data_IF_783896985341
#
_entry.id   IF_783896985341
#
_cell.length_a   1.000
_cell.length_b   1.000
_cell.length_c   1.000
_cell.angle_alpha   90.00
_cell.angle_beta   90.00
_cell.angle_gamma   90.00
#
_symmetry.space_group_name_H-M   'P 1'
#
loop_
_entity.id
_entity.type
_entity.pdbx_description
1 polymer ?
#
# COMPACT_ATOMS: atom_id res chain seq x y z
N UNK A 1 -8.14 1.23 6.38
CA UNK A 1 -7.83 2.43 6.86
C UNK A 1 -8.62 2.36 8.03
N UNK A 2 -8.46 3.25 8.68
CA UNK A 2 -8.78 3.46 10.12
C UNK A 2 -9.21 4.74 10.85
N UNK A 3 -9.99 5.19 11.66
CA UNK A 3 -10.47 6.35 11.95
C UNK A 3 -9.40 7.50 11.66
N UNK A 4 -8.22 7.34 11.48
CA UNK A 4 -6.83 7.81 11.90
C UNK A 4 -6.83 8.61 10.68
N UNK A 5 -7.55 8.29 10.01
CA UNK A 5 -7.58 8.72 8.44
C UNK A 5 -8.99 8.78 7.75
N UNK A 6 -9.82 7.91 6.63
CA UNK A 6 -10.98 7.94 6.24
C UNK A 6 -11.72 6.71 6.48
N UNK A 7 -11.24 5.65 7.17
CA UNK A 7 -11.43 4.71 7.80
C UNK A 7 -12.86 4.68 9.18
N UNK A 8 -13.54 4.33 9.01
CA UNK A 8 -14.74 4.14 10.18
C UNK A 8 -14.35 3.58 11.66
N UNK A 9 -13.77 2.57 11.51
CA UNK A 9 -13.43 1.71 12.60
C UNK A 9 -12.04 2.12 12.95
N UNK A 10 -11.83 1.57 14.65
CA UNK A 10 -10.23 1.39 15.28
C UNK A 10 -9.73 0.49 15.09
N UNK A 11 -8.51 0.83 15.04
CA UNK A 11 -7.09 -0.25 14.81
C UNK A 11 -8.00 -1.36 15.73
N UNK A 12 -8.36 -1.47 17.16
CA UNK A 12 -8.71 -2.54 17.67
C UNK A 12 -9.59 -3.07 16.96
N UNK A 13 -10.60 -2.61 16.65
CA UNK A 13 -12.03 -3.21 16.08
C UNK A 13 -12.01 -3.81 14.58
N UNK A 14 -11.33 -3.29 13.68
CA UNK A 14 -10.32 -3.85 12.68
C UNK A 14 -9.46 -5.26 13.34
N UNK A 15 -8.95 -5.42 14.20
CA UNK A 15 -8.32 -6.48 14.62
C UNK A 15 -9.24 -7.61 14.74
N UNK A 16 -10.24 -7.34 15.91
CA UNK A 16 -11.05 -8.24 16.55
C UNK A 16 -12.34 -8.85 15.22
N UNK A 17 -11.90 -7.67 14.08
CA UNK A 17 -13.36 -8.51 12.76
C UNK A 17 -12.33 -9.42 12.11
N UNK A 18 -11.08 -8.60 12.11
CA UNK A 18 -9.94 -10.36 11.29
C UNK A 18 -9.72 -11.18 11.98
N UNK A 19 -9.94 -11.04 13.23
CA UNK A 19 -9.85 -12.35 13.57
C UNK A 19 -11.05 -13.22 13.76
N UNK A 20 -12.18 -12.50 13.67
CA UNK A 20 -13.75 -13.37 13.85
C UNK A 20 -13.63 -14.21 12.38
N UNK A 21 -13.19 -13.52 11.32
CA UNK A 21 -13.21 -14.20 10.23
C UNK A 21 -11.84 -14.88 9.61
N UNK A 22 -10.84 -15.96 10.88
CA UNK A 22 -9.99 -16.60 11.51
C UNK A 22 -8.64 -16.08 10.46
N UNK A 23 -8.32 -14.44 10.49
CA UNK A 23 -7.20 -14.48 10.16
C UNK A 23 -5.86 -14.13 11.63
N UNK A 24 -4.73 -14.63 11.03
CA UNK A 24 -4.12 -14.54 12.07
C UNK A 24 -3.44 -13.24 13.04
N UNK A 25 -3.51 -12.30 11.59
CA UNK A 25 -2.65 -10.92 11.41
C UNK A 25 -3.49 -10.15 10.62
N UNK A 26 -3.22 -8.77 10.64
CA UNK A 26 -3.90 -7.60 9.83
C UNK A 26 -2.72 -6.43 10.18
N UNK A 27 -2.17 -5.90 8.29
CA UNK A 27 -1.62 -4.96 8.70
C UNK A 27 -2.07 -3.61 8.84
N UNK A 28 -2.16 -2.53 9.02
CA UNK A 28 -3.10 -1.29 9.68
C UNK A 28 -2.37 -0.57 8.82
N UNK A 29 -3.11 -0.10 7.95
CA UNK A 29 -2.34 0.74 6.40
C UNK A 29 -3.17 1.89 5.85
N UNK A 30 -2.96 2.49 6.57
CA UNK A 30 -3.65 4.11 6.65
C UNK A 30 -2.85 5.10 5.43
N UNK A 31 -3.32 6.18 5.20
CA UNK A 31 -2.77 7.22 4.14
C UNK A 31 -1.73 7.38 4.85
N UNK A 32 -0.94 8.05 3.77
CA UNK A 32 -0.09 8.82 3.85
C UNK A 32 -0.30 10.57 3.67
N UNK A 33 0.58 11.44 4.33
CA UNK A 33 0.47 13.07 4.40
C UNK A 33 -0.52 13.52 3.07
N UNK A 34 0.21 13.03 1.67
CA UNK A 34 -0.10 13.46 0.82
C UNK A 34 -1.45 13.07 0.58
N UNK A 35 -2.12 12.39 0.92
CA UNK A 35 -3.65 12.02 0.46
C UNK A 35 -4.40 13.10 1.29
N UNK A 36 -4.47 14.18 1.63
CA UNK A 36 -4.65 15.19 2.60
C UNK A 36 -6.51 15.42 2.54
N UNK A 37 -6.74 14.74 1.59
CA UNK A 37 -8.81 14.39 1.79
C UNK A 37 -8.81 13.49 2.30
N UNK A 38 -8.10 12.37 2.43
CA UNK A 38 -7.84 11.19 3.34
C UNK A 38 -7.84 11.75 4.78
N UNK A 39 -7.54 13.31 5.07
CA UNK A 39 -6.47 12.78 6.23
C UNK A 39 -5.39 12.31 6.89
N UNK A 40 -4.26 12.00 5.34
CA UNK A 40 -3.20 11.53 5.58
C UNK A 40 -2.48 11.87 6.84
N UNK A 41 -1.48 10.55 7.41
CA UNK A 41 -0.87 10.90 8.56
C UNK A 41 0.48 11.24 7.89
N UNK A 42 1.03 12.22 9.03
CA UNK A 42 2.33 12.75 9.05
C UNK A 42 3.13 12.28 9.54
N UNK A 43 4.25 11.77 9.52
CA UNK A 43 5.29 11.62 10.32
C UNK A 43 5.09 11.20 11.91
N UNK A 44 5.17 12.14 12.49
CA UNK A 44 4.79 11.91 13.93
C UNK A 44 3.29 11.43 14.08
N UNK A 45 2.61 11.71 13.26
CA UNK A 45 1.00 10.80 13.32
C UNK A 45 1.27 9.52 13.27
N UNK A 46 2.13 9.09 12.47
CA UNK A 46 2.66 7.34 12.13
C UNK A 46 3.20 6.73 13.03
N UNK A 47 3.65 7.46 13.47
CA UNK A 47 4.99 6.73 14.60
C UNK A 47 3.84 6.77 16.02
N UNK A 48 3.35 7.70 16.04
CA UNK A 48 1.91 7.86 17.19
C UNK A 48 0.90 6.46 17.25
N UNK A 49 0.58 6.35 16.00
CA UNK A 49 0.01 5.14 15.67
C UNK A 49 0.41 3.68 15.79
N UNK A 50 1.98 3.74 15.32
CA UNK A 50 2.57 2.37 15.11
C UNK A 50 2.92 1.99 16.94
N UNK A 51 3.27 3.12 17.81
CA UNK A 51 3.68 3.06 19.35
C UNK A 51 2.50 2.46 19.41
N UNK A 52 0.87 2.92 19.61
CA UNK A 52 -0.29 2.48 19.65
C UNK A 52 -0.57 0.97 19.49
N UNK A 53 0.17 0.56 18.08
CA UNK A 53 -0.18 -0.80 17.52
C UNK A 53 1.17 -1.56 18.43
N UNK A 54 1.97 -1.18 18.67
CA UNK A 54 2.99 -1.97 19.56
C UNK A 54 2.05 -2.42 20.90
N UNK A 55 1.51 -1.13 21.72
CA UNK A 55 0.95 -1.38 22.70
C UNK A 55 -0.08 -2.36 22.91
N UNK A 56 -0.70 -2.28 21.58
CA UNK A 56 -1.88 -3.30 21.58
C UNK A 56 -1.64 -4.69 21.66
N UNK A 57 -0.20 -4.70 20.92
CA UNK A 57 0.11 -6.50 20.71
C UNK A 57 0.79 -6.14 22.35
N UNK A 58 1.18 -5.84 22.35
CA UNK A 58 2.00 -6.15 23.68
C UNK A 58 1.20 -6.81 24.81
N UNK A 59 -0.30 -5.61 24.86
CA UNK A 59 -0.95 -6.53 25.74
C UNK A 59 -2.62 -7.11 25.31
N UNK A 60 -2.25 -7.80 24.07
CA UNK A 60 -2.95 -9.00 23.59
C UNK A 60 -2.65 -10.65 24.66
N UNK A 61 -4.12 -11.32 25.02
CA UNK A 61 -3.39 -12.46 25.41
C UNK A 61 -3.73 -13.74 24.30
N UNK A 62 -3.63 -13.06 23.12
CA UNK A 62 -4.31 -13.91 22.11
C UNK A 62 -2.47 -13.87 20.99
N UNK A 63 -2.47 -14.44 20.16
CA UNK A 63 -1.26 -14.53 19.09
C UNK A 63 -1.74 -14.06 17.56
N UNK A 64 -2.83 -13.24 17.62
CA UNK A 64 -3.21 -12.02 16.71
C UNK A 64 -2.25 -11.19 16.85
N UNK A 65 -1.44 -10.36 15.29
CA UNK A 65 -0.59 -9.58 15.26
C UNK A 65 -1.14 -8.55 14.42
N UNK A 66 -0.98 -7.12 15.11
CA UNK A 66 -1.47 -6.43 14.46
C UNK A 66 0.26 -5.99 13.48
N UNK A 67 0.28 -5.55 12.42
CA UNK A 67 1.69 -5.23 11.50
C UNK A 67 1.41 -3.36 11.65
N UNK A 68 2.54 -3.14 11.91
CA UNK A 68 2.61 -1.45 11.51
C UNK A 68 2.97 -1.47 10.09
N UNK A 69 1.90 -0.50 9.49
CA UNK A 69 2.09 -0.40 8.05
C UNK A 69 1.23 1.21 7.61
N UNK A 70 1.79 1.47 6.42
CA UNK A 70 1.20 2.12 5.43
C UNK A 70 0.96 2.52 4.56
N UNK A 71 -0.13 3.22 3.64
CA UNK A 71 -0.15 3.38 2.50
C UNK A 71 0.53 4.64 1.76
N UNK A 72 1.73 4.61 1.57
CA UNK A 72 2.56 5.77 1.27
C UNK A 72 2.70 6.43 -0.26
N UNK A 73 2.15 7.58 -0.13
CA UNK A 73 1.73 8.16 -1.60
C UNK A 73 3.21 8.17 -2.38
N UNK A 74 3.60 7.70 -3.65
CA UNK A 74 4.54 7.80 -4.76
C UNK A 74 4.57 9.10 -5.20
N UNK A 75 5.62 10.16 -5.05
CA UNK A 75 5.59 11.57 -5.03
C UNK A 75 5.74 11.61 -6.93
N UNK A 76 5.41 12.55 -7.40
CA UNK A 76 5.07 13.18 -8.92
C UNK A 76 6.45 13.37 -9.61
N UNK A 77 7.67 13.37 -8.71
CA UNK A 77 9.19 13.26 -9.09
C UNK A 77 9.67 12.37 -8.42
N UNK A 78 8.61 11.71 -8.24
CA UNK A 78 9.87 10.25 -6.99
C UNK A 78 9.90 10.48 -5.92
N UNK A 79 10.47 9.03 -5.96
CA UNK A 79 10.27 9.18 -4.03
C UNK A 79 9.19 8.67 -3.15
N UNK A 80 9.12 8.63 -2.59
CA UNK A 80 8.29 8.12 -1.37
C UNK A 80 7.90 9.31 -0.28
N UNK A 81 6.46 9.59 -0.15
CA UNK A 81 5.74 11.07 0.57
C UNK A 81 6.12 10.82 2.18
N UNK A 82 7.06 9.53 2.67
CA UNK A 82 7.23 9.66 3.85
C UNK A 82 8.67 9.57 3.63
N UNK A 83 10.12 10.31 4.43
CA UNK A 83 11.27 9.57 4.93
C UNK A 83 11.18 8.27 5.11
N UNK A 84 12.39 7.82 4.87
CA UNK A 84 13.42 5.97 5.13
C UNK A 84 13.40 6.12 6.52
N UNK A 85 13.98 6.70 7.05
CA UNK A 85 13.76 6.54 8.41
C UNK A 85 12.75 6.19 9.59
N UNK A 86 11.49 7.13 8.61
CA UNK A 86 10.23 6.60 9.35
C UNK A 86 9.58 5.28 8.91
N UNK A 87 9.59 5.13 7.29
CA UNK A 87 9.41 3.66 6.72
C UNK A 87 9.88 2.49 7.33
N UNK A 88 11.16 2.62 7.43
CA UNK A 88 12.46 1.68 8.35
C UNK A 88 11.36 1.26 9.61
N UNK A 89 10.42 2.26 10.27
CA UNK A 89 10.41 1.40 11.46
C UNK A 89 9.03 0.87 11.32
N UNK A 90 8.29 0.49 10.34
CA UNK A 90 7.04 -0.21 9.74
C UNK A 90 7.37 -1.64 8.77
N UNK A 91 6.88 -2.27 9.37
CA UNK A 91 6.49 -3.51 9.46
C UNK A 91 5.69 -3.77 7.60
N UNK A 92 4.77 -3.51 7.02
CA UNK A 92 4.74 -3.39 5.75
C UNK A 92 3.96 -2.41 5.32
N UNK A 93 5.22 -1.42 4.49
CA UNK A 93 5.02 -0.07 3.47
C UNK A 93 4.62 -0.62 1.71
N UNK A 94 2.92 -0.09 2.37
CA UNK A 94 2.45 -0.40 0.39
C UNK A 94 2.83 1.09 -0.03
N UNK A 95 3.45 1.18 -1.63
CA UNK A 95 3.01 1.89 -1.92
C UNK A 95 2.23 2.35 -3.34
N UNK A 96 1.93 3.42 -3.06
CA UNK A 96 0.63 3.99 -4.37
C UNK A 96 0.56 5.05 -5.00
N UNK A 97 -0.18 5.02 -6.05
CA UNK A 97 -0.14 6.29 -6.98
C UNK A 97 -1.04 6.71 -6.63
N UNK A 98 -1.83 8.00 -5.79
CA UNK A 98 -2.67 8.43 -6.26
C UNK A 98 -2.80 9.93 -6.97
N UNK A 99 -1.47 10.59 -7.21
CA UNK A 99 -1.29 12.00 -7.64
C UNK A 99 -0.47 11.63 -9.12
N UNK A 100 -0.85 12.68 -9.69
CA UNK A 100 0.00 12.67 -11.15
C UNK A 100 -0.10 11.64 -12.38
N UNK A 101 -1.52 10.98 -12.70
CA UNK A 101 -1.63 9.86 -13.36
C UNK A 101 -2.03 9.86 -14.54
N UNK A 102 -1.72 11.45 -14.90
CA UNK A 102 -1.77 11.60 -16.34
C UNK A 102 -0.26 12.32 -17.09
N UNK A 103 0.71 12.03 -16.43
CA UNK A 103 1.67 11.78 -16.57
C UNK A 103 2.39 10.58 -17.40
N UNK A 104 3.49 11.04 -18.38
CA UNK A 104 3.53 10.20 -19.66
C UNK A 104 4.04 9.12 -19.04
N UNK A 105 3.55 8.24 -19.96
CA UNK A 105 4.09 6.62 -19.30
C UNK A 105 5.46 6.47 -18.63
N UNK A 106 6.46 6.53 -19.65
CA UNK A 106 7.83 6.39 -19.34
C UNK A 106 7.80 6.96 -17.45
N UNK A 107 7.48 8.07 -17.28
CA UNK A 107 7.37 8.95 -16.02
C UNK A 107 6.82 8.03 -15.06
N UNK A 108 5.56 7.87 -15.28
CA UNK A 108 4.74 7.16 -14.28
C UNK A 108 5.54 5.48 -13.93
N UNK A 109 6.52 4.55 -15.30
CA UNK A 109 6.54 3.49 -14.87
C UNK A 109 7.85 3.97 -14.28
N UNK A 110 8.52 4.73 -14.21
CA UNK A 110 10.00 5.08 -13.62
C UNK A 110 9.85 5.29 -11.91
N UNK A 111 8.92 6.47 -11.74
CA UNK A 111 8.59 6.78 -10.06
C UNK A 111 8.38 4.97 -9.63
N UNK A 112 7.42 4.04 -10.45
CA UNK A 112 6.86 3.05 -9.81
C UNK A 112 8.22 1.85 -9.48
N UNK A 113 8.79 2.39 -10.36
CA UNK A 113 10.35 1.56 -10.57
C UNK A 113 10.81 1.72 -9.24
N UNK A 114 11.25 3.21 -8.78
CA UNK A 114 12.22 3.62 -8.14
C UNK A 114 11.48 3.22 -6.17
N UNK A 115 9.95 3.22 -6.22
CA UNK A 115 9.55 3.10 -5.16
C UNK A 115 9.50 1.61 -5.07
N UNK A 116 9.71 0.63 -5.70
CA UNK A 116 9.92 -1.06 -5.67
C UNK A 116 11.33 -0.72 -5.35
N UNK A 117 12.47 -0.37 -5.86
CA UNK A 117 13.80 -0.03 -5.45
C UNK A 117 13.97 0.11 -3.77
N UNK A 118 13.21 0.91 -3.43
CA UNK A 118 13.45 1.26 -2.18
C UNK A 118 13.11 -0.18 -1.03
N UNK A 119 13.98 -0.31 0.09
CA UNK A 119 13.89 -1.31 0.85
C UNK A 119 13.18 -1.93 1.82
N UNK A 120 12.12 -0.22 2.05
CA UNK A 120 11.23 -0.82 3.01
C UNK A 120 9.71 -0.79 2.48
N UNK A 121 9.87 -0.50 1.23
CA UNK A 121 8.71 -1.01 0.26
C UNK A 121 8.43 -2.35 0.27
N UNK A 122 7.34 -3.13 0.82
CA UNK A 122 6.59 -4.33 0.67
C UNK A 122 6.07 -4.67 -0.68
N UNK A 123 4.80 -3.88 -0.76
CA UNK A 123 4.06 -3.88 -1.90
C UNK A 123 3.49 -2.65 -2.50
N UNK A 124 3.32 -2.96 -4.21
CA UNK A 124 2.76 -1.85 -4.62
C UNK A 124 1.12 -2.39 -5.03
N UNK A 125 -0.02 -1.27 -4.60
CA UNK A 125 -0.90 -0.90 -4.60
C UNK A 125 -1.67 -0.71 -5.37
N UNK A 126 -2.69 -1.12 -6.21
CA UNK A 126 -3.90 -0.68 -7.39
C UNK A 126 -2.78 -0.15 -8.30
N UNK A 127 -2.02 -1.11 -9.14
CA UNK A 127 -0.88 -0.60 -10.06
C UNK A 127 -0.90 0.23 -11.28
N UNK A 128 -2.11 0.16 -11.76
CA UNK A 128 -2.73 0.61 -12.89
C UNK A 128 -4.11 2.35 -12.78
N UNK A 129 -4.47 2.10 -11.41
CA UNK A 129 -4.93 3.27 -10.74
C UNK A 129 -7.01 3.11 -11.25
N UNK A 130 -7.04 2.12 -12.44
CA UNK A 130 -8.39 2.16 -12.54
C UNK A 130 -9.37 2.46 -11.48
N UNK A 131 -10.15 2.94 -12.16
CA UNK A 131 -11.92 2.79 -11.53
C UNK A 131 -12.82 2.34 -12.72
N UNK A 132 -13.44 1.02 -12.56
CA UNK A 132 -14.50 1.08 -13.54
C UNK A 132 -16.01 2.07 -13.69
N UNK A 133 -15.90 1.99 -15.09
CA UNK A 133 -16.35 3.02 -14.98
C UNK A 133 -16.44 4.30 -14.57
N UNK A 134 -15.27 4.81 -13.98
CA UNK A 134 -14.86 6.48 -13.90
C UNK A 134 -13.65 6.60 -14.33
N UNK A 135 -12.98 6.02 -13.83
CA UNK A 135 -11.46 6.65 -15.05
C UNK A 135 -10.54 5.38 -15.03
N UNK A 136 -10.45 5.49 -16.32
CA UNK A 136 -9.43 4.96 -17.08
C UNK A 136 -7.81 4.25 -16.29
N UNK A 137 -7.31 3.21 -16.43
CA UNK A 137 -5.88 2.90 -16.28
C UNK A 137 -4.72 4.05 -16.83
N UNK A 138 -3.96 4.49 -15.71
CA UNK A 138 -3.18 5.31 -16.20
C UNK A 138 -2.36 4.49 -17.00
N UNK A 139 -0.88 5.28 -18.13
CA UNK A 139 -0.74 4.73 -18.82
C UNK A 139 0.68 4.21 -18.32
N UNK A 140 1.12 3.06 -18.38
CA UNK A 140 2.38 2.61 -17.52
C UNK A 140 3.15 1.46 -17.69
N UNK A 141 3.94 1.17 -18.13
CA UNK A 141 4.75 -0.12 -18.49
C UNK A 141 4.59 -1.63 -17.29
N UNK A 142 3.65 -2.17 -17.29
CA UNK A 142 3.24 -3.22 -15.95
C UNK A 142 4.53 -4.40 -16.42
N UNK A 143 4.75 -4.22 -17.74
CA UNK A 143 5.83 -5.72 -17.90
C UNK A 143 6.93 -5.17 -17.09
N UNK A 144 7.42 -3.77 -17.52
CA UNK A 144 8.89 -3.47 -16.65
C UNK A 144 8.34 -3.59 -15.08
N UNK A 145 7.58 -2.84 -14.53
CA UNK A 145 6.93 -2.83 -13.29
C UNK A 145 6.88 -4.35 -12.61
N UNK A 146 6.36 -5.16 -12.98
CA UNK A 146 6.76 -6.85 -12.46
C UNK A 146 8.20 -7.58 -12.66
N UNK A 147 8.81 -6.91 -13.64
CA UNK A 147 10.46 -7.52 -13.72
C UNK A 147 11.07 -6.59 -12.78
N UNK A 148 10.91 -5.31 -11.87
CA UNK A 148 11.37 -4.52 -11.12
C UNK A 148 10.91 -5.02 -9.72
N UNK A 149 9.00 -5.27 -9.90
CA UNK A 149 8.86 -6.31 -8.27
C UNK A 149 9.98 -7.59 -7.86
N UNK A 150 10.24 -8.29 -9.39
CA UNK A 150 10.80 -9.40 -8.97
C UNK A 150 11.90 -9.83 -8.82
N UNK A 151 12.77 -8.80 -9.12
CA UNK A 151 13.62 -8.54 -8.64
C UNK A 151 14.65 -8.39 -7.51
N UNK A 152 13.52 -6.90 -7.00
CA UNK A 152 13.50 -6.94 -5.57
C UNK A 152 12.55 -7.59 -4.79
N UNK A 153 12.09 -8.39 -5.05
CA UNK A 153 10.86 -9.39 -3.82
C UNK A 153 9.88 -8.83 -3.38
N UNK A 154 9.77 -8.12 -4.22
CA UNK A 154 8.29 -7.10 -3.69
C UNK A 154 7.03 -7.86 -4.32
N UNK A 155 5.58 -7.56 -3.53
CA UNK A 155 4.66 -7.72 -3.99
C UNK A 155 3.65 -6.65 -4.64
N UNK A 156 2.51 -7.06 -5.67
CA UNK A 156 1.83 -6.43 -6.59
C UNK A 156 0.46 -6.65 -6.10
N UNK A 157 -0.23 -5.88 -5.58
CA UNK A 157 -1.79 -6.21 -5.16
C UNK A 157 -3.18 -6.56 -6.45
N UNK A 158 -3.46 -7.59 -6.13
CA UNK A 158 -4.68 -7.41 -6.49
C UNK A 158 -5.84 -6.86 -5.77
N UNK A 159 -6.14 -6.00 -5.92
CA UNK A 159 -7.41 -4.82 -5.32
C UNK A 159 -9.03 -6.03 -6.18
N UNK A 160 -9.24 -6.42 -5.61
CA UNK A 160 -10.51 -7.02 -5.50
C UNK A 160 -11.64 -6.36 -5.61
N UNK A 161 -11.98 -5.16 -5.23
CA UNK A 161 -12.92 -3.93 -4.82
C UNK A 161 -13.88 -4.43 -6.13
N UNK A 162 -15.27 -4.35 -6.31
CA UNK A 162 -15.69 -4.76 -7.75
C UNK A 162 -15.43 -2.92 -8.23
N UNK A 163 -15.00 -2.18 -8.04
CA UNK A 163 -14.97 -0.90 -8.41
C UNK A 163 -13.89 -0.77 -9.09
N UNK A 164 -12.66 -1.81 -9.16
CA UNK A 164 -11.55 -1.35 -9.53
C UNK A 164 -11.11 -2.73 -10.11
N UNK A 165 -11.16 -3.76 -9.63
CA UNK A 165 -10.65 -5.29 -10.21
C UNK A 165 -8.88 -4.88 -11.40
N UNK A 166 -8.20 -4.67 -10.06
CA UNK A 166 -6.88 -4.17 -10.08
C UNK A 166 -5.80 -4.89 -9.72
N UNK A 167 -5.41 -5.56 -10.27
CA UNK A 167 -4.71 -5.63 -11.83
C UNK A 167 -6.26 -6.29 -12.17
N UNK A 168 -6.34 -6.69 -13.54
CA UNK A 168 -7.30 -7.25 -14.46
C UNK A 168 -6.43 -8.62 -14.81
N UNK A 169 -7.75 -9.41 -15.25
CA UNK A 169 -7.41 -10.81 -15.85
C UNK A 169 -5.61 -11.31 -16.82
N UNK A 170 -5.61 -10.25 -17.55
CA UNK A 170 -4.50 -10.25 -18.28
C UNK A 170 -3.30 -9.91 -17.63
N UNK A 171 -3.24 -8.85 -16.68
CA UNK A 171 -2.23 -8.44 -15.99
C UNK A 171 -1.77 -9.69 -14.96
N UNK A 172 -2.80 -10.45 -14.31
CA UNK A 172 -3.08 -11.09 -13.44
C UNK A 172 -1.89 -12.65 -14.07
N UNK A 173 -2.24 -12.92 -15.24
CA UNK A 173 -1.83 -13.94 -16.15
C UNK A 173 -0.61 -13.39 -16.49
N UNK A 174 -0.09 -12.31 -16.82
CA UNK A 174 1.17 -11.77 -16.59
C UNK A 174 2.33 -11.86 -15.67
N UNK A 175 1.80 -11.83 -14.23
CA UNK A 175 2.15 -11.34 -12.87
C UNK A 175 2.47 -12.59 -12.21
N UNK A 176 1.20 -14.07 -13.01
CA UNK A 176 1.74 -15.19 -12.88
C UNK A 176 3.03 -15.81 -13.37
N UNK A 177 2.99 -15.06 -15.19
CA UNK A 177 4.02 -15.61 -15.29
C UNK A 177 5.57 -15.76 -15.25
N UNK A 178 5.46 -13.85 -14.99
CA UNK A 178 6.38 -13.58 -13.99
C UNK A 178 7.21 -14.21 -12.84
N UNK A 179 6.00 -14.82 -11.86
CA UNK A 179 6.08 -15.55 -10.69
C UNK A 179 6.34 -14.46 -9.41
N UNK A 180 5.73 -13.25 -9.76
CA UNK A 180 5.20 -12.07 -8.73
C UNK A 180 4.41 -12.83 -7.42
N UNK A 181 4.72 -12.48 -6.36
CA UNK A 181 3.80 -12.75 -5.47
C UNK A 181 2.70 -11.65 -5.24
#
# INVERSE_FOLDING_TARGET
HTTATDGKASIEEMAEAAKAIGLNYIAITDHSQRVSMANGLTPDRLLEQWKKIDQINANRADDFVILKGIECDILEAGGMDLPDEVLAQGDFIIASVHYGQNQPRQQITDRIIEAIENPHVSMIAHPTGRLLNKREAYDVDIDAVFQAAKANHKMVELNANPVRLDLNDIHLLAAKTHGIP
#
